data_IF_361710658666
#
_entry.id   IF_361710658666
#
_cell.length_a   1.000
_cell.length_b   1.000
_cell.length_c   1.000
_cell.angle_alpha   90.00
_cell.angle_beta   90.00
_cell.angle_gamma   90.00
#
_symmetry.space_group_name_H-M   'P 1'
#
loop_
_entity.id
_entity.type
_entity.pdbx_description
1 polymer ?
#
# COMPACT_ATOMS: atom_id res chain seq x y z
N UNK A 1 -28.24 71.82 52.01
CA UNK A 1 -26.85 71.89 51.09
C UNK A 1 -26.07 70.21 51.42
N UNK A 2 -26.09 69.66 49.68
CA UNK A 2 -25.61 68.26 50.23
C UNK A 2 -24.18 68.43 49.19
N UNK A 3 -23.34 67.30 50.04
CA UNK A 3 -23.06 66.32 48.58
C UNK A 3 -22.80 64.99 49.03
N UNK A 4 -23.31 63.86 48.56
CA UNK A 4 -23.04 62.40 48.72
C UNK A 4 -22.05 62.28 47.61
N UNK A 5 -20.89 61.66 48.13
CA UNK A 5 -19.97 61.14 47.08
C UNK A 5 -20.24 59.47 46.48
N UNK A 6 -19.98 59.92 45.01
CA UNK A 6 -20.32 58.42 44.54
C UNK A 6 -19.32 57.87 44.00
N UNK A 7 -18.51 56.63 44.54
CA UNK A 7 -17.38 56.12 43.91
C UNK A 7 -17.78 54.94 42.84
N UNK A 8 -17.18 55.33 41.74
CA UNK A 8 -17.57 54.37 40.74
C UNK A 8 -15.92 53.57 40.81
N UNK A 9 -16.68 52.17 40.99
CA UNK A 9 -15.61 50.81 40.61
C UNK A 9 -15.98 50.42 39.17
N UNK A 10 -14.50 51.11 38.04
CA UNK A 10 -14.93 49.99 37.36
C UNK A 10 -14.19 48.89 37.02
N UNK A 11 -15.03 47.84 36.69
CA UNK A 11 -14.09 46.65 37.07
C UNK A 11 -13.81 46.12 35.14
N UNK A 12 -12.75 46.48 34.64
CA UNK A 12 -12.24 46.11 33.82
C UNK A 12 -12.37 44.60 33.47
N UNK A 13 -13.52 43.73 32.62
CA UNK A 13 -13.22 42.70 32.01
C UNK A 13 -12.06 42.35 30.75
N UNK A 14 -11.23 41.84 31.20
CA UNK A 14 -9.93 41.35 30.19
C UNK A 14 -10.07 39.67 29.97
N UNK A 15 -10.92 39.90 28.59
CA UNK A 15 -11.43 38.50 27.95
C UNK A 15 -10.36 38.17 27.05
N UNK A 16 -9.17 37.54 27.81
CA UNK A 16 -8.20 36.78 26.61
C UNK A 16 -8.55 35.85 26.07
N UNK A 17 -8.69 36.09 24.39
CA UNK A 17 -9.16 35.24 23.76
C UNK A 17 -7.45 34.34 23.01
N UNK A 18 -7.60 33.21 24.09
CA UNK A 18 -6.57 32.09 23.55
C UNK A 18 -6.69 31.51 22.11
N UNK A 19 -5.32 31.53 21.36
CA UNK A 19 -5.77 30.71 20.10
C UNK A 19 -6.24 29.27 19.89
N UNK A 20 -7.24 28.93 19.97
CA UNK A 20 -7.47 27.83 19.44
C UNK A 20 -6.04 27.19 18.89
N UNK A 21 -5.87 26.10 18.79
CA UNK A 21 -4.81 25.56 18.30
C UNK A 21 -6.00 24.43 17.26
N UNK A 22 -6.26 24.24 16.37
CA UNK A 22 -7.13 23.66 15.75
C UNK A 22 -5.52 22.63 15.79
N UNK A 23 -6.02 21.46 16.78
CA UNK A 23 -5.72 20.06 16.63
C UNK A 23 -6.16 19.28 15.09
N UNK A 24 -5.69 19.12 14.31
CA UNK A 24 -5.86 18.56 13.17
C UNK A 24 -5.61 17.02 13.52
N UNK A 25 -7.17 16.83 13.75
CA UNK A 25 -7.60 15.49 13.95
C UNK A 25 -7.45 14.90 13.25
N UNK A 26 -5.65 13.78 12.74
CA UNK A 26 -5.35 12.90 11.97
C UNK A 26 -6.28 11.79 12.11
N UNK A 27 -7.62 11.60 11.00
CA UNK A 27 -8.13 10.74 10.52
C UNK A 27 -7.39 10.00 9.83
N UNK A 28 -7.65 8.55 10.73
CA UNK A 28 -7.13 7.38 9.80
C UNK A 28 -8.43 7.31 9.12
N UNK A 29 -8.06 7.54 7.29
CA UNK A 29 -9.14 7.33 6.74
C UNK A 29 -8.71 6.28 5.81
N UNK A 30 -7.81 5.92 5.94
CA UNK A 30 -6.45 4.71 5.12
C UNK A 30 -6.96 3.02 5.84
N UNK A 31 -7.37 2.38 5.21
CA UNK A 31 -7.03 1.13 5.75
C UNK A 31 -7.18 -0.02 4.87
N UNK A 32 -6.35 -0.90 4.99
CA UNK A 32 -6.42 -2.03 4.64
C UNK A 32 -5.34 -3.07 4.91
N UNK A 33 -5.00 -4.45 4.99
CA UNK A 33 -4.51 -5.55 5.06
C UNK A 33 -3.31 -5.88 3.43
N UNK A 34 -2.59 -6.26 4.00
CA UNK A 34 -1.55 -6.93 2.57
C UNK A 34 -0.54 -8.19 2.78
N UNK A 35 -0.44 -8.95 2.10
CA UNK A 35 0.80 -9.84 2.44
C UNK A 35 1.89 -10.14 1.02
N UNK A 36 2.85 -10.87 1.25
CA UNK A 36 3.58 -11.14 0.01
C UNK A 36 4.99 -11.97 0.53
N UNK A 37 4.24 -12.92 -0.55
CA UNK A 37 5.56 -14.07 0.32
C UNK A 37 6.08 -14.98 -0.96
N UNK A 38 7.07 -15.76 -0.86
CA UNK A 38 7.86 -16.48 -1.96
C UNK A 38 7.77 -17.85 -1.60
N UNK A 39 8.02 -18.69 -2.80
CA UNK A 39 8.39 -19.98 -2.79
C UNK A 39 9.71 -20.03 -3.46
N UNK A 40 10.23 -20.44 -2.65
CA UNK A 40 12.09 -20.55 -3.17
C UNK A 40 12.83 -21.85 -2.99
N UNK A 41 13.31 -21.64 -4.44
CA UNK A 41 14.24 -23.28 -4.59
C UNK A 41 13.52 -24.23 -5.03
N UNK A 42 13.91 -25.39 -5.24
CA UNK A 42 13.23 -26.58 -5.78
C UNK A 42 12.42 -26.97 -4.79
N UNK A 43 12.61 -27.00 -3.20
CA UNK A 43 11.92 -27.69 -2.55
C UNK A 43 10.42 -26.65 -1.93
N UNK A 44 10.61 -25.32 -3.04
CA UNK A 44 9.60 -24.63 -2.70
C UNK A 44 8.84 -24.17 -1.14
N UNK A 45 9.98 -23.63 -0.86
CA UNK A 45 10.08 -23.09 0.79
C UNK A 45 9.45 -21.65 1.47
N UNK A 46 8.71 -21.76 1.59
CA UNK A 46 7.86 -20.51 2.18
C UNK A 46 8.48 -19.65 3.01
N UNK A 47 8.63 -18.43 2.29
CA UNK A 47 9.35 -17.05 3.28
C UNK A 47 8.55 -15.80 2.75
N UNK A 48 8.38 -15.12 3.80
CA UNK A 48 8.16 -13.44 3.80
C UNK A 48 8.81 -12.95 3.18
N UNK A 49 8.49 -11.92 2.23
CA UNK A 49 9.31 -11.30 1.47
C UNK A 49 9.46 -9.28 2.33
N UNK A 50 10.71 -9.02 2.11
CA UNK A 50 11.23 -8.03 2.96
C UNK A 50 11.70 -7.12 1.92
N UNK A 51 11.73 -5.96 2.53
CA UNK A 51 12.47 -5.09 1.73
C UNK A 51 13.69 -5.13 0.83
N UNK A 52 14.33 -6.12 1.13
CA UNK A 52 16.06 -6.78 0.18
C UNK A 52 15.61 -7.95 -0.08
N UNK A 53 14.92 -8.18 -0.67
CA UNK A 53 15.00 -10.11 -0.63
C UNK A 53 16.05 -10.17 -2.02
N UNK A 54 16.47 -11.51 -2.24
CA UNK A 54 17.24 -11.99 -3.15
C UNK A 54 16.44 -13.56 -3.68
N UNK A 55 15.56 -13.10 -4.87
CA UNK A 55 14.99 -14.30 -5.30
C UNK A 55 15.85 -14.71 -6.64
N UNK A 56 15.63 -16.10 -6.68
CA UNK A 56 16.19 -16.87 -8.02
C UNK A 56 15.17 -16.95 -9.26
N UNK A 57 15.69 -16.98 -10.67
CA UNK A 57 14.79 -17.47 -11.12
C UNK A 57 13.90 -18.60 -11.34
N UNK A 58 12.65 -18.88 -11.35
CA UNK A 58 12.09 -19.62 -11.23
C UNK A 58 11.58 -20.13 -9.55
N UNK A 59 11.71 -18.80 -8.72
CA UNK A 59 10.99 -18.59 -7.34
C UNK A 59 9.96 -17.99 -7.94
N UNK A 60 8.70 -18.21 -6.69
CA UNK A 60 6.97 -18.06 -7.31
C UNK A 60 7.04 -17.30 -6.59
N UNK A 61 6.17 -15.87 -6.37
CA UNK A 61 5.74 -14.83 -5.53
C UNK A 61 4.15 -14.46 -5.76
N UNK A 62 4.03 -14.14 -4.51
CA UNK A 62 2.03 -13.97 -4.04
C UNK A 62 1.85 -13.21 -3.25
N UNK A 63 0.96 -12.01 -3.81
CA UNK A 63 0.68 -11.00 -3.02
C UNK A 63 -0.98 -10.81 -2.45
N UNK A 64 -1.65 -10.29 -1.41
CA UNK A 64 -2.46 -10.31 -1.26
C UNK A 64 -2.93 -9.16 -0.38
N UNK A 65 -4.23 -8.30 -1.45
CA UNK A 65 -4.65 -7.22 -0.58
C UNK A 65 -5.85 -7.39 0.07
N UNK A 66 -6.28 -7.02 1.31
CA UNK A 66 -7.82 -6.96 1.71
C UNK A 66 -8.14 -5.84 2.47
N UNK A 67 -8.93 -4.77 1.71
CA UNK A 67 -9.45 -3.49 2.24
C UNK A 67 -10.54 -3.35 4.02
N UNK A 68 -10.13 -2.69 4.34
CA UNK A 68 -10.42 -2.19 6.15
C UNK A 68 -11.37 -1.18 5.71
N UNK A 69 -10.74 -0.43 5.08
CA UNK A 69 -11.58 1.26 4.80
C UNK A 69 -11.55 1.02 3.51
N UNK A 70 -12.52 2.51 2.83
CA UNK A 70 -12.78 2.79 2.07
C UNK A 70 -11.46 3.50 1.20
N UNK A 71 -10.56 2.51 0.38
CA UNK A 71 -9.71 3.54 0.31
C UNK A 71 -9.14 2.98 -1.29
N UNK A 72 -8.16 3.56 -2.02
CA UNK A 72 -7.73 3.08 -3.42
C UNK A 72 -6.51 2.15 -2.99
N UNK A 73 -5.91 0.91 -3.25
CA UNK A 73 -4.72 0.50 -3.51
C UNK A 73 -4.31 0.13 -4.70
N UNK A 74 -3.22 0.49 -5.01
CA UNK A 74 -2.85 0.14 -6.31
C UNK A 74 -1.53 -0.62 -6.07
N UNK A 75 -1.04 -1.90 -6.40
CA UNK A 75 -0.14 -2.87 -6.52
C UNK A 75 0.44 -2.57 -7.85
N UNK A 76 2.18 -1.87 -7.84
CA UNK A 76 2.40 -2.22 -9.51
C UNK A 76 3.92 -2.93 -8.99
N UNK A 77 4.52 -3.20 -10.20
CA UNK A 77 5.71 -4.47 -10.39
C UNK A 77 6.25 -3.15 -11.79
N UNK A 78 7.94 -3.20 -11.61
CA UNK A 78 8.48 -2.41 -12.18
C UNK A 78 9.67 -3.52 -12.26
N UNK A 79 9.60 -3.92 -13.70
CA UNK A 79 10.56 -4.96 -13.86
C UNK A 79 11.93 -3.94 -14.33
N UNK A 80 13.18 -5.45 -14.08
CA UNK A 80 14.65 -5.36 -14.54
C UNK A 80 14.58 -5.04 -15.65
N UNK A 81 13.95 -4.46 -17.11
CA UNK A 81 14.05 -4.18 -18.55
C UNK A 81 13.18 -3.23 -18.19
N UNK A 82 12.45 -2.62 -17.31
CA UNK A 82 11.92 -1.54 -17.13
C UNK A 82 10.05 -1.67 -17.93
N UNK A 83 9.77 -2.62 -17.28
CA UNK A 83 8.62 -3.14 -17.66
C UNK A 83 7.55 -2.52 -16.28
N UNK A 84 6.16 -2.07 -17.00
CA UNK A 84 5.71 -1.89 -15.95
C UNK A 84 4.58 -2.74 -16.01
N UNK A 85 3.72 -3.06 -14.59
CA UNK A 85 3.03 -4.26 -14.89
C UNK A 85 2.03 -3.59 -13.66
N UNK A 86 0.51 -3.30 -13.96
CA UNK A 86 -0.69 -3.43 -12.83
C UNK A 86 -1.17 -4.37 -12.39
N UNK A 87 -0.48 -4.96 -11.55
CA UNK A 87 -0.52 -5.71 -10.48
C UNK A 87 -2.32 -5.96 -9.75
N UNK A 88 -2.48 -4.44 -9.28
CA UNK A 88 -3.37 -4.57 -8.55
C UNK A 88 -4.15 -3.13 -8.39
N UNK A 89 -5.67 -2.67 -8.38
CA UNK A 89 -6.36 -3.62 -9.23
C UNK A 89 -6.09 -4.30 -10.27
N UNK A 90 -6.80 -5.23 -10.72
CA UNK A 90 -6.41 -6.01 -11.92
C UNK A 90 -6.88 -5.36 -12.76
N UNK A 91 -7.53 -4.25 -12.88
CA UNK A 91 -8.11 -3.68 -14.08
C UNK A 91 -8.45 -1.78 -13.35
N UNK A 92 -7.83 -1.00 -13.82
CA UNK A 92 -8.49 0.00 -13.23
C UNK A 92 -10.15 0.42 -12.80
N UNK A 93 -10.97 -0.24 -13.80
CA UNK A 93 -12.30 -0.35 -13.81
C UNK A 93 -12.75 -0.59 -12.56
N UNK A 94 -12.15 -1.65 -12.49
CA UNK A 94 -12.38 -2.71 -10.61
C UNK A 94 -12.59 -1.67 -9.25
N UNK A 95 -12.36 -0.17 -9.71
CA UNK A 95 -12.83 0.71 -8.75
C UNK A 95 -13.97 1.05 -9.06
N UNK A 96 -14.50 0.68 -10.04
CA UNK A 96 -16.36 1.13 -9.92
C UNK A 96 -17.04 -0.17 -9.68
N UNK A 97 -16.31 -1.45 -9.47
CA UNK A 97 -17.23 -2.67 -9.65
C UNK A 97 -16.89 -3.52 -8.58
N UNK A 98 -16.00 -4.34 -8.71
CA UNK A 98 -15.90 -6.07 -7.84
C UNK A 98 -14.38 -4.99 -7.27
N UNK A 99 -15.00 -4.17 -6.26
CA UNK A 99 -13.86 -3.57 -5.01
C UNK A 99 -14.49 -3.35 -4.18
N UNK A 100 -14.38 -4.15 -2.54
CA UNK A 100 -15.66 -4.28 -1.92
C UNK A 100 -13.90 -4.23 -0.54
N UNK A 101 -14.52 -3.28 0.84
CA UNK A 101 -13.87 -3.92 1.75
C UNK A 101 -14.22 -5.24 2.74
N UNK A 102 -13.67 -6.03 3.31
CA UNK A 102 -13.44 -7.06 3.49
C UNK A 102 -13.41 -8.36 2.63
N UNK A 103 -13.36 -8.04 0.99
CA UNK A 103 -12.24 -9.16 0.58
C UNK A 103 -11.18 -9.56 0.41
N UNK A 104 -10.37 -10.66 0.22
CA UNK A 104 -9.58 -10.76 -0.36
C UNK A 104 -9.27 -11.06 -1.78
N UNK A 105 -8.24 -9.89 -2.27
CA UNK A 105 -7.74 -9.81 -3.56
C UNK A 105 -6.51 -10.57 -3.25
N UNK A 106 -6.06 -11.56 -4.12
CA UNK A 106 -5.26 -12.39 -3.78
C UNK A 106 -4.07 -12.34 -6.16
N UNK A 107 -2.86 -12.14 -5.61
CA UNK A 107 -2.20 -11.40 -6.92
C UNK A 107 -1.14 -12.48 -7.29
N UNK A 108 -1.17 -13.11 -8.29
CA UNK A 108 -2.21 -13.17 -9.42
C UNK A 108 -3.30 -13.85 -8.76
N UNK A 109 -4.35 -13.91 -9.45
CA UNK A 109 -6.18 -14.42 -8.97
C UNK A 109 -5.86 -15.61 -8.82
N UNK A 110 -6.69 -16.09 -7.80
CA UNK A 110 -6.67 -17.91 -7.41
C UNK A 110 -5.63 -18.12 -6.30
N UNK A 111 -5.79 -19.12 -7.40
CA UNK A 111 -4.04 -20.19 -6.66
C UNK A 111 -2.81 -20.02 -7.43
N UNK A 112 -2.49 -19.46 -8.44
CA UNK A 112 -1.79 -19.29 -9.18
C UNK A 112 -0.41 -18.41 -8.38
N UNK A 113 0.62 -18.57 -8.82
CA UNK A 113 1.63 -17.70 -8.54
C UNK A 113 2.53 -17.17 -9.57
N UNK A 114 3.24 -15.95 -9.42
CA UNK A 114 3.85 -15.35 -10.26
C UNK A 114 5.56 -15.98 -10.22
N UNK A 115 5.73 -16.80 -11.17
CA UNK A 115 7.13 -17.48 -11.57
C UNK A 115 7.92 -15.98 -11.76
N UNK A 116 9.29 -15.88 -11.26
CA UNK A 116 10.15 -14.99 -12.19
C UNK A 116 11.13 -15.94 -13.07
N UNK A 117 11.14 -15.10 -14.10
CA UNK A 117 11.37 -15.64 -15.33
C UNK A 117 13.43 -15.24 -15.22
N UNK A 118 13.81 -15.58 -16.74
CA UNK A 118 14.95 -15.03 -17.03
C UNK A 118 15.70 -14.22 -16.64
N UNK A 119 15.33 -12.68 -16.63
CA UNK A 119 14.90 -11.49 -17.25
C UNK A 119 15.62 -11.54 -15.92
N UNK A 120 16.78 -11.47 -15.05
CA UNK A 120 17.17 -10.92 -14.07
C UNK A 120 17.71 -9.74 -13.72
N UNK A 121 17.65 -9.14 -12.20
CA UNK A 121 18.01 -8.06 -12.32
C UNK A 121 17.16 -7.52 -10.80
N UNK A 122 16.69 -5.97 -10.86
CA UNK A 122 16.44 -5.45 -9.73
C UNK A 122 15.07 -5.32 -10.07
N UNK A 123 14.17 -5.71 -9.55
CA UNK A 123 12.31 -6.15 -9.59
C UNK A 123 11.92 -4.94 -8.30
N UNK A 124 10.94 -4.13 -8.91
CA UNK A 124 10.60 -3.17 -7.46
C UNK A 124 8.87 -3.46 -7.66
N UNK A 125 8.48 -3.41 -6.71
CA UNK A 125 6.91 -3.63 -6.01
C UNK A 125 6.71 -2.11 -5.38
N UNK A 126 5.98 -1.57 -5.51
CA UNK A 126 4.88 -0.38 -5.05
C UNK A 126 3.70 -0.83 -5.09
N UNK A 127 3.70 -0.73 -3.43
CA UNK A 127 2.11 -1.17 -2.91
C UNK A 127 1.90 0.58 -2.77
N UNK A 128 1.12 1.11 -2.88
CA UNK A 128 0.43 2.86 -2.57
C UNK A 128 -1.06 2.69 -2.25
N UNK A 129 -1.53 3.14 -1.41
CA UNK A 129 -2.66 3.66 -0.89
C UNK A 129 -3.02 4.95 -0.75
N UNK A 130 -4.04 5.36 -1.03
CA UNK A 130 -4.39 6.74 -1.42
C UNK A 130 -6.32 7.05 -0.55
N UNK A 131 -6.85 7.86 0.10
CA UNK A 131 -7.93 8.17 0.63
C UNK A 131 -8.90 8.27 -0.84
N UNK A 132 -7.92 9.20 -1.46
CA UNK A 132 -8.86 9.06 -3.02
C UNK A 132 -8.12 8.72 -4.44
N UNK A 133 -8.77 8.88 -5.68
CA UNK A 133 -8.23 7.89 -7.01
C UNK A 133 -6.89 9.09 -7.24
N UNK A 134 -6.11 7.97 -7.62
CA UNK A 134 -4.78 8.58 -7.78
C UNK A 134 -4.70 8.96 -9.32
N UNK A 135 -5.45 10.15 -9.81
CA UNK A 135 -6.34 10.03 -11.37
C UNK A 135 -5.21 10.29 -12.64
N UNK A 136 -3.68 11.00 -11.83
CA UNK A 136 -2.98 11.06 -12.60
C UNK A 136 -1.94 10.38 -13.05
N UNK A 137 -1.66 9.34 -11.72
CA UNK A 137 -1.04 7.90 -12.39
C UNK A 137 -1.71 7.16 -13.14
N UNK A 138 -3.29 6.66 -12.57
CA UNK A 138 -4.08 6.10 -13.37
C UNK A 138 -4.19 6.26 -15.12
N UNK A 139 -4.43 7.72 -15.24
CA UNK A 139 -3.88 8.03 -16.60
C UNK A 139 -2.78 7.46 -17.37
N UNK A 140 -2.10 7.89 -16.47
CA UNK A 140 -0.37 7.19 -17.53
C UNK A 140 0.06 5.30 -17.26
N UNK A 141 -0.83 5.66 -16.15
CA UNK A 141 -0.67 4.08 -16.18
C UNK A 141 -1.53 3.05 -17.64
N UNK A 142 -2.56 3.71 -18.37
CA UNK A 142 -3.74 3.50 -19.20
C UNK A 142 -2.72 3.65 -19.94
N UNK A 143 -2.01 5.15 -20.49
CA UNK A 143 -1.17 5.60 -21.87
C UNK A 143 0.25 3.71 -21.92
N UNK A 144 0.58 3.63 -21.04
CA UNK A 144 1.52 2.89 -20.76
C UNK A 144 0.65 1.66 -21.10
N UNK A 145 0.06 1.03 -20.89
CA UNK A 145 -1.04 -0.25 -21.11
C UNK A 145 -1.31 -0.13 -22.88
N UNK A 146 -2.01 0.82 -23.01
CA UNK A 146 -2.59 0.70 -24.46
C UNK A 146 -1.04 1.00 -25.66
N UNK A 147 -0.20 1.72 -25.16
CA UNK A 147 0.83 2.25 -26.25
C UNK A 147 1.85 0.96 -26.57
N UNK A 148 2.23 1.16 -27.97
CA UNK A 148 3.11 0.33 -28.83
C UNK A 148 4.50 0.23 -28.03
N UNK A 149 5.14 -0.85 -28.34
CA UNK A 149 6.43 -1.39 -27.71
C UNK A 149 7.61 -0.11 -28.08
N UNK A 150 7.67 0.61 -28.66
CA UNK A 150 8.50 1.92 -29.05
C UNK A 150 8.25 2.84 -27.92
N UNK A 151 7.04 3.06 -27.84
CA UNK A 151 6.99 4.15 -26.22
C UNK A 151 6.67 3.72 -24.89
N UNK A 152 6.70 2.30 -24.60
CA UNK A 152 6.53 1.96 -23.89
C UNK A 152 8.04 2.67 -22.65
N UNK A 153 9.51 2.70 -22.97
CA UNK A 153 10.21 2.61 -22.28
C UNK A 153 10.17 4.31 -21.76
N UNK A 154 9.55 5.30 -22.39
CA UNK A 154 9.12 6.49 -22.03
C UNK A 154 8.30 6.45 -20.98
N UNK A 155 7.08 6.17 -20.95
CA UNK A 155 5.59 5.87 -20.49
C UNK A 155 6.48 5.38 -18.81
N UNK A 156 7.45 4.58 -19.54
CA UNK A 156 7.44 3.52 -18.14
C UNK A 156 8.07 4.38 -17.05
N UNK A 157 8.89 5.30 -17.43
CA UNK A 157 9.65 6.54 -16.75
C UNK A 157 9.10 7.14 -16.16
N UNK A 158 7.60 7.72 -17.30
CA UNK A 158 6.77 8.09 -16.01
C UNK A 158 6.03 7.86 -15.08
N UNK A 159 5.58 6.64 -15.04
CA UNK A 159 5.09 6.28 -14.32
C UNK A 159 5.35 5.95 -13.07
N UNK A 160 6.37 5.49 -12.98
CA UNK A 160 8.03 5.39 -12.27
C UNK A 160 7.67 7.05 -11.15
N UNK A 161 8.01 8.03 -12.02
CA UNK A 161 8.02 9.40 -12.14
C UNK A 161 7.38 9.97 -11.03
N UNK A 162 5.82 9.49 -11.81
CA UNK A 162 4.66 9.91 -11.12
C UNK A 162 4.31 9.08 -9.21
N UNK A 163 4.85 7.50 -9.62
CA UNK A 163 4.71 7.18 -8.04
C UNK A 163 6.05 7.87 -6.99
N UNK A 164 6.80 8.04 -7.78
CA UNK A 164 7.82 9.02 -6.64
C UNK A 164 7.11 10.84 -6.04
N UNK A 165 6.79 10.75 -7.08
CA UNK A 165 6.00 12.59 -7.00
C UNK A 165 4.81 12.28 -6.06
N UNK A 166 3.96 10.93 -6.25
CA UNK A 166 2.74 10.75 -5.35
C UNK A 166 3.29 10.67 -3.70
N UNK A 167 4.48 9.68 -3.71
CA UNK A 167 5.21 9.18 -2.62
C UNK A 167 5.66 10.51 -1.92
N UNK A 168 6.34 11.58 -3.04
CA UNK A 168 7.21 13.05 -2.25
C UNK A 168 6.19 14.04 -1.86
N UNK A 169 5.32 13.81 -2.40
CA UNK A 169 3.73 14.95 -2.04
C UNK A 169 3.12 14.59 -0.48
N UNK A 170 3.19 13.53 -0.54
CA UNK A 170 2.46 12.86 1.24
C UNK A 170 3.51 12.16 1.93
N UNK A 171 5.27 13.22 1.79
CA UNK A 171 5.94 12.34 2.97
C UNK A 171 5.72 12.81 4.40
N UNK A 172 4.51 13.70 4.63
CA UNK A 172 4.39 14.05 6.24
C UNK A 172 3.75 13.60 6.63
N UNK A 173 3.11 12.45 5.76
CA UNK A 173 1.66 11.63 6.65
C UNK A 173 2.10 10.34 6.10
N UNK A 174 3.59 9.64 6.20
CA UNK A 174 4.07 8.54 6.45
C UNK A 174 4.24 8.03 8.08
N UNK A 175 3.30 8.42 8.80
CA UNK A 175 3.27 7.82 10.33
C UNK A 175 3.59 6.26 10.10
N UNK A 176 4.36 5.70 11.46
CA UNK A 176 4.29 4.21 11.44
C UNK A 176 2.77 3.37 11.57
N UNK A 177 2.20 3.15 10.10
CA UNK A 177 0.55 2.96 9.62
C UNK A 177 0.71 1.57 9.99
N UNK A 178 1.99 0.79 9.85
CA UNK A 178 2.11 -0.50 9.64
C UNK A 178 2.16 -1.54 10.94
N UNK A 179 1.28 -2.54 11.23
CA UNK A 179 1.35 -3.29 12.22
C UNK A 179 1.33 -4.79 11.64
N UNK A 180 2.21 -5.67 12.13
CA UNK A 180 2.09 -6.99 11.84
C UNK A 180 0.80 -7.72 12.45
N UNK A 181 -0.06 -8.50 11.48
CA UNK A 181 -1.05 -9.26 12.57
C UNK A 181 -0.52 -10.76 12.88
N UNK A 182 -0.27 -10.74 14.17
CA UNK A 182 -0.17 -12.11 14.63
C UNK A 182 -1.41 -12.97 14.40
N UNK A 183 -1.55 -13.88 13.45
CA UNK A 183 -2.64 -14.62 13.75
C UNK A 183 -1.91 -15.67 14.92
N UNK A 184 -3.12 -15.71 16.01
CA UNK A 184 -2.93 -16.40 17.01
C UNK A 184 -3.36 -17.61 16.57
N UNK A 185 -2.66 -18.41 15.97
CA UNK A 185 -2.86 -19.88 15.62
C UNK A 185 -1.50 -20.48 15.98
N UNK A 186 -1.85 -21.66 16.57
CA UNK A 186 -0.89 -22.47 16.77
C UNK A 186 -0.84 -23.44 15.81
N UNK A 187 -0.06 -23.11 14.50
CA UNK A 187 0.48 -23.97 13.77
C UNK A 187 1.19 -25.12 14.53
N UNK A 188 0.22 -25.85 14.65
CA UNK A 188 0.51 -27.64 15.62
C UNK A 188 0.38 -28.31 14.22
N UNK A 189 1.15 -29.16 14.01
CA UNK A 189 0.95 -30.01 12.89
C UNK A 189 -0.21 -30.96 12.69
N UNK A 190 -1.36 -30.93 11.80
CA UNK A 190 -2.34 -31.77 11.74
C UNK A 190 -1.63 -32.23 10.03
N UNK A 191 -1.36 -33.19 10.05
CA UNK A 191 -1.71 -34.50 8.77
C UNK A 191 -1.11 -33.98 7.41
N UNK A 192 0.03 -34.73 6.88
CA UNK A 192 0.35 -35.27 5.59
C UNK A 192 -0.53 -34.65 4.42
N UNK A 193 -1.80 -34.22 4.42
CA UNK A 193 -3.24 -33.86 3.82
C UNK A 193 -2.31 -32.33 3.42
N UNK A 194 -1.82 -31.55 4.32
CA UNK A 194 -1.83 -30.51 4.29
C UNK A 194 -0.32 -29.88 3.52
N UNK A 195 0.47 -30.66 3.66
CA UNK A 195 1.99 -30.47 2.90
C UNK A 195 1.46 -30.69 1.41
N UNK A 196 0.50 -30.86 0.83
CA UNK A 196 0.25 -30.84 -0.62
C UNK A 196 -0.19 -29.40 -1.16
N UNK A 197 -0.78 -28.79 -0.36
CA UNK A 197 -1.50 -27.29 -0.41
C UNK A 197 -0.35 -26.64 -0.36
N UNK A 198 -0.31 -25.84 -1.47
CA UNK A 198 0.39 -24.47 -1.42
C UNK A 198 -0.23 -23.32 -0.28
N UNK A 199 1.24 -22.75 0.46
CA UNK A 199 0.62 -21.86 1.44
C UNK A 199 0.24 -20.88 1.63
N UNK A 200 -0.86 -20.16 2.09
CA UNK A 200 -1.35 -19.15 1.90
C UNK A 200 -0.72 -17.63 2.53
N UNK A 201 -0.41 -16.81 1.79
CA UNK A 201 0.03 -15.61 1.69
C UNK A 201 -0.77 -14.90 2.79
N UNK A 202 -2.26 -15.31 3.13
CA UNK A 202 -3.22 -14.47 4.28
C UNK A 202 -2.19 -15.04 5.90
N UNK A 203 -1.73 -15.92 6.01
CA UNK A 203 -0.91 -16.18 7.42
C UNK A 203 -0.06 -15.58 7.89
N UNK A 204 0.72 -14.06 6.40
CA UNK A 204 1.19 -13.44 6.96
C UNK A 204 1.14 -11.89 6.82
N UNK A 205 0.03 -11.36 6.77
CA UNK A 205 -0.24 -10.41 6.69
C UNK A 205 -0.28 -8.80 7.84
N UNK A 206 0.56 -7.75 6.98
CA UNK A 206 0.66 -6.52 7.73
C UNK A 206 -0.99 -5.73 7.54
N UNK A 207 -1.50 -5.04 8.45
CA UNK A 207 -2.03 -4.42 8.76
C UNK A 207 -1.90 -2.95 8.56
N UNK A 208 -2.47 -2.28 7.80
CA UNK A 208 -2.27 -0.47 7.38
C UNK A 208 -3.48 0.11 8.16
N UNK A 209 -2.72 1.43 9.05
CA UNK A 209 -3.85 2.06 8.91
C UNK A 209 -3.48 3.91 9.09
N UNK A 210 -3.77 4.88 8.54
CA UNK A 210 -3.25 5.73 7.96
C UNK A 210 -3.79 6.81 6.96
N UNK A 211 -3.28 8.51 7.34
CA UNK A 211 -4.14 9.44 6.93
C UNK A 211 -3.89 9.33 5.79
N UNK A 212 -4.64 9.98 4.51
CA UNK A 212 -4.34 10.65 3.23
C UNK A 212 -3.52 9.55 2.38
N UNK A 213 -2.82 8.80 2.67
CA UNK A 213 -1.67 8.43 1.70
C UNK A 213 -0.76 7.46 2.48
N UNK A 214 -0.54 6.21 2.21
CA UNK A 214 0.33 5.31 2.18
C UNK A 214 0.86 4.66 1.28
N UNK A 215 2.90 4.55 1.13
CA UNK A 215 3.36 3.79 0.14
C UNK A 215 4.43 2.48 0.66
N UNK A 216 4.66 1.46 0.42
CA UNK A 216 5.60 0.81 0.35
C UNK A 216 6.45 0.67 -0.64
N UNK A 217 7.89 0.18 -0.85
CA UNK A 217 8.50 -0.42 -1.77
C UNK A 217 9.32 -2.06 -1.50
N UNK A 218 9.09 -2.64 -2.51
CA UNK A 218 9.95 -3.93 -2.14
C UNK A 218 11.04 -3.93 -3.32
N UNK A 219 12.27 -3.81 -3.10
CA UNK A 219 13.10 -4.08 -3.52
C UNK A 219 13.61 -5.74 -4.04
N UNK A 220 13.55 -6.43 -4.96
CA UNK A 220 14.13 -7.85 -5.21
C UNK A 220 15.72 -7.40 -6.17
N UNK A 221 16.24 -8.44 -5.58
CA UNK A 221 17.34 -8.60 -6.36
C UNK A 221 17.45 -10.18 -7.12
N UNK A 222 16.68 -9.71 -8.30
CA UNK A 222 16.62 -11.24 -8.85
C UNK A 222 17.94 -11.81 -9.92
N UNK A 223 17.85 -12.68 -9.16
CA UNK A 223 19.37 -13.24 -9.55
C UNK A 223 19.20 -14.75 -10.38
#
# INVERSE_FOLDING_TARGET
>A
MKPVLVCFIAIALLVSTLPVLAQTQTTENIGFKWAFGSLVGKDRKFVSITKDTVLKTGDEIKLLVELTKDCYVYVLHYGSRGEVDLLFPYDLKQFDGDYNTGKNYYIPRGRSWIQLDKNTGTEKFYILASAERLVDLEAKIADYLSADASRKPSLASEVVTLVRDVRNRYKSFATLAEKPLTIGGNIRGTEKAEESRRPDVANIVSQVSASNFYSKTFTIDHQ
#
